data_IF_915020317380
#
_entry.id   IF_915020317380
#
_cell.length_a   1.000
_cell.length_b   1.000
_cell.length_c   1.000
_cell.angle_alpha   90.00
_cell.angle_beta   90.00
_cell.angle_gamma   90.00
#
_symmetry.space_group_name_H-M   'P 1'
#
loop_
_entity.id
_entity.type
_entity.pdbx_description
1 polymer ?
#
# COMPACT_ATOMS: atom_id res chain seq x y z
N UNK A 1 -14.56 -27.76 11.38
CA UNK A 1 -13.45 -27.19 13.08
C UNK A 1 -12.60 -27.03 12.11
N UNK A 2 -11.42 -26.33 12.52
CA UNK A 2 -10.07 -25.14 12.38
C UNK A 2 -8.89 -25.63 13.71
N UNK A 3 -8.10 -25.79 13.32
CA UNK A 3 -7.03 -25.84 13.60
C UNK A 3 -6.76 -24.70 14.17
N UNK A 4 -6.14 -24.51 15.56
CA UNK A 4 -5.71 -22.92 15.98
C UNK A 4 -4.45 -22.89 16.86
N UNK A 5 -3.66 -21.91 16.91
CA UNK A 5 -2.87 -21.60 17.96
C UNK A 5 -2.78 -20.27 19.20
N UNK A 6 -2.30 -20.62 20.18
CA UNK A 6 -3.23 -19.81 21.23
C UNK A 6 -1.55 -19.03 21.31
N UNK A 7 -1.69 -18.25 22.02
CA UNK A 7 -0.78 -17.58 23.40
C UNK A 7 -1.12 -18.27 24.63
N UNK A 8 0.33 -17.45 25.56
CA UNK A 8 0.50 -17.61 26.92
C UNK A 8 -0.91 -17.02 27.54
N UNK A 9 -1.55 -16.41 26.90
CA UNK A 9 -2.97 -15.52 27.21
C UNK A 9 -4.13 -15.65 26.75
N UNK A 10 -4.07 -17.01 26.18
CA UNK A 10 -5.29 -17.98 25.51
C UNK A 10 -5.86 -17.26 24.39
N UNK A 11 -5.21 -16.45 23.31
CA UNK A 11 -5.68 -15.39 22.34
C UNK A 11 -5.29 -16.07 21.23
N UNK A 12 -5.99 -16.35 20.20
CA UNK A 12 -5.77 -16.93 19.13
C UNK A 12 -4.21 -15.86 18.30
N UNK A 13 -3.69 -16.57 17.93
CA UNK A 13 -2.45 -16.47 17.30
C UNK A 13 -2.36 -16.59 15.35
N UNK A 14 -2.87 -18.00 15.03
CA UNK A 14 -3.25 -18.47 13.71
C UNK A 14 -4.19 -19.42 13.68
N UNK A 15 -4.83 -18.99 13.17
CA UNK A 15 -5.94 -19.97 12.13
C UNK A 15 -5.50 -20.97 11.34
N UNK A 16 -6.02 -22.09 10.67
CA UNK A 16 -5.80 -23.26 9.88
C UNK A 16 -6.96 -24.00 9.45
N UNK A 17 -7.15 -24.40 8.11
CA UNK A 17 -7.56 -25.26 7.81
C UNK A 17 -7.18 -27.09 7.68
N UNK A 18 -6.05 -26.92 7.79
CA UNK A 18 -5.39 -28.24 8.07
C UNK A 18 -4.27 -27.92 9.31
N UNK A 19 -4.09 -28.85 9.62
CA UNK A 19 -3.28 -29.43 11.28
C UNK A 19 -2.02 -28.94 10.42
N UNK A 20 -1.36 -28.05 12.02
CA UNK A 20 0.37 -27.99 11.51
C UNK A 20 0.98 -27.66 12.53
N UNK A 21 1.94 -27.85 13.12
CA UNK A 21 3.54 -27.87 13.37
C UNK A 21 2.82 -26.53 14.47
N UNK A 22 2.52 -26.48 15.84
CA UNK A 22 2.35 -25.74 16.97
C UNK A 22 0.95 -25.29 17.19
N UNK A 23 0.23 -25.96 16.60
CA UNK A 23 -1.58 -26.16 16.96
C UNK A 23 -1.56 -26.51 18.87
N UNK A 24 -2.42 -25.68 19.03
CA UNK A 24 -2.72 -25.94 20.37
C UNK A 24 -4.18 -26.27 21.23
N UNK A 25 -5.15 -26.49 19.77
CA UNK A 25 -6.32 -27.03 20.02
C UNK A 25 -6.88 -26.48 18.33
N UNK A 26 -8.51 -27.26 18.81
CA UNK A 26 -9.56 -26.96 17.44
C UNK A 26 -10.55 -26.14 17.56
N UNK A 27 -10.90 -25.32 16.94
CA UNK A 27 -12.05 -24.37 16.80
C UNK A 27 -13.19 -24.65 15.85
N UNK A 28 -14.89 -24.56 16.79
CA UNK A 28 -15.46 -24.69 15.91
C UNK A 28 -15.49 -23.76 14.51
N UNK A 29 -16.09 -23.99 13.44
CA UNK A 29 -15.98 -22.63 12.44
C UNK A 29 -16.91 -21.91 12.77
N UNK A 30 -18.17 -22.49 12.94
CA UNK A 30 -19.01 -21.11 13.58
C UNK A 30 -19.34 -20.42 14.96
N UNK A 31 -17.89 -20.90 15.49
CA UNK A 31 -17.66 -20.29 16.70
C UNK A 31 -17.61 -18.30 16.63
N UNK A 32 -17.97 -18.00 17.41
CA UNK A 32 -18.46 -16.30 17.79
C UNK A 32 -16.72 -15.77 17.41
N UNK A 33 -16.35 -16.77 18.59
CA UNK A 33 -15.07 -16.20 18.36
C UNK A 33 -13.61 -16.50 17.12
N UNK A 34 -13.95 -17.31 16.35
CA UNK A 34 -13.14 -17.46 15.32
C UNK A 34 -14.09 -16.15 14.31
N UNK A 35 -14.96 -15.96 14.30
CA UNK A 35 -15.69 -14.66 13.25
C UNK A 35 -15.24 -13.81 13.77
N UNK A 36 -15.41 -13.58 15.38
CA UNK A 36 -14.35 -12.19 15.77
C UNK A 36 -13.40 -11.90 15.14
N UNK A 37 -12.17 -13.17 15.19
CA UNK A 37 -10.54 -13.09 15.32
C UNK A 37 -10.55 -12.94 13.35
N UNK A 38 -11.39 -13.08 12.58
CA UNK A 38 -11.22 -13.22 11.25
C UNK A 38 -11.93 -11.89 10.85
N UNK A 39 -12.69 -11.23 11.62
CA UNK A 39 -13.10 -9.74 11.52
C UNK A 39 -12.51 -8.81 11.72
N UNK A 40 -11.21 -8.58 13.24
CA UNK A 40 -10.55 -8.08 13.87
C UNK A 40 -9.46 -7.97 12.87
N UNK A 41 -8.91 -9.14 12.13
CA UNK A 41 -8.02 -9.06 11.14
C UNK A 41 -8.25 -8.59 9.80
N UNK A 42 -9.27 -8.68 9.30
CA UNK A 42 -9.51 -8.06 8.19
C UNK A 42 -9.54 -6.56 8.16
N UNK A 43 -10.39 -6.33 9.61
CA UNK A 43 -10.48 -5.08 9.38
C UNK A 43 -8.59 -3.89 10.10
N UNK A 44 -7.63 -4.53 10.34
CA UNK A 44 -6.29 -4.29 10.50
C UNK A 44 -5.80 -4.53 9.56
N UNK A 45 -5.65 -5.56 8.53
CA UNK A 45 -5.82 -5.15 6.89
C UNK A 45 -6.20 -4.48 6.19
N UNK A 46 -7.05 -3.89 6.17
CA UNK A 46 -7.77 -2.66 5.41
C UNK A 46 -7.27 -1.83 6.12
N UNK A 47 -7.10 -1.27 7.37
CA UNK A 47 -6.70 0.22 7.98
C UNK A 47 -4.94 0.23 7.14
N UNK A 48 -4.40 -0.97 7.32
CA UNK A 48 -2.72 -1.33 6.61
C UNK A 48 -2.83 -0.76 5.25
N UNK A 49 -4.28 -1.47 4.09
CA UNK A 49 -4.11 -1.07 2.70
C UNK A 49 -4.77 0.19 2.76
N UNK A 50 -5.53 0.74 3.52
CA UNK A 50 -5.48 2.03 3.27
C UNK A 50 -4.28 2.99 3.78
N UNK A 51 -4.20 2.80 5.08
CA UNK A 51 -2.89 3.74 5.01
C UNK A 51 -1.36 3.75 3.87
N UNK A 52 -1.32 2.53 3.76
CA UNK A 52 -0.45 2.05 2.30
C UNK A 52 -0.75 2.83 1.14
N UNK A 53 -2.06 2.97 1.18
CA UNK A 53 -2.28 4.40 -0.15
C UNK A 53 -2.04 5.25 -0.34
N UNK A 54 -2.78 5.91 1.54
CA UNK A 54 -3.04 7.60 1.51
C UNK A 54 -1.13 7.40 1.65
N UNK A 55 -0.16 7.08 1.75
CA UNK A 55 1.17 7.20 1.91
C UNK A 55 1.53 6.93 0.01
N UNK A 56 1.32 6.36 -0.39
CA UNK A 56 1.33 6.30 -1.82
C UNK A 56 0.75 7.81 -2.98
N UNK A 57 -0.37 8.43 -2.33
CA UNK A 57 -0.69 10.08 -2.48
C UNK A 57 0.06 10.62 -1.77
N UNK A 58 0.58 10.88 -0.95
CA UNK A 58 1.34 11.61 -0.16
C UNK A 58 2.40 12.10 -1.04
N UNK A 59 3.26 10.53 -1.30
CA UNK A 59 4.33 10.92 -2.09
C UNK A 59 4.19 11.71 -3.26
N UNK A 60 3.20 11.79 -4.20
CA UNK A 60 2.98 12.38 -5.27
C UNK A 60 3.06 14.09 -4.39
N UNK A 61 1.74 14.39 -3.85
CA UNK A 61 2.31 15.95 -3.55
C UNK A 61 3.96 15.97 -2.53
N UNK A 62 4.43 15.32 -2.27
CA UNK A 62 5.87 15.73 -1.74
C UNK A 62 6.63 15.96 -3.03
N UNK A 63 6.36 15.24 -4.05
CA UNK A 63 6.95 15.62 -5.30
C UNK A 63 6.88 17.24 -5.45
N UNK A 64 5.37 17.45 -5.99
CA UNK A 64 5.13 18.63 -6.69
C UNK A 64 5.44 19.59 -5.68
N UNK A 65 5.42 19.87 -3.98
CA UNK A 65 5.91 20.69 -2.84
C UNK A 65 7.30 20.89 -3.15
N UNK A 66 8.03 20.12 -3.26
CA UNK A 66 9.15 19.73 -3.68
C UNK A 66 9.38 21.06 -5.33
N UNK A 67 9.10 20.48 -6.46
CA UNK A 67 9.03 20.99 -7.21
C UNK A 67 8.95 22.41 -7.09
N UNK A 68 7.49 23.03 -6.32
CA UNK A 68 7.18 24.23 -6.27
C UNK A 68 8.65 25.15 -5.65
N UNK A 69 8.93 24.00 -3.99
CA UNK A 69 9.84 24.88 -3.55
C UNK A 69 11.47 24.97 -4.07
N UNK A 70 11.83 24.29 -4.93
CA UNK A 70 12.68 24.44 -6.24
C UNK A 70 12.74 25.49 -6.85
N UNK A 71 11.37 25.46 -7.94
CA UNK A 71 11.31 26.59 -8.42
C UNK A 71 10.98 28.31 -7.61
N UNK A 72 10.90 28.39 -6.58
CA UNK A 72 10.92 29.20 -6.22
C UNK A 72 11.95 29.75 -5.40
N UNK A 73 13.36 29.03 -5.50
CA UNK A 73 14.58 29.11 -5.13
C UNK A 73 14.39 28.80 -3.53
N UNK A 74 13.62 28.80 -2.91
CA UNK A 74 13.58 28.14 -1.27
C UNK A 74 14.44 27.30 -1.06
N UNK A 75 14.85 26.02 -2.18
CA UNK A 75 15.77 25.05 -1.81
C UNK A 75 16.45 24.75 -2.90
N UNK A 76 17.48 24.39 -2.69
CA UNK A 76 18.46 23.69 -4.10
C UNK A 76 18.16 22.32 -4.63
N UNK A 77 17.97 21.65 -5.48
CA UNK A 77 17.52 20.61 -5.29
C UNK A 77 18.92 19.15 -5.44
N UNK A 78 20.05 20.29 -5.09
CA UNK A 78 21.54 19.21 -4.97
C UNK A 78 21.41 19.53 -3.25
N UNK A 79 20.79 19.62 -2.73
CA UNK A 79 20.80 20.05 -1.27
C UNK A 79 20.11 18.91 -0.52
N UNK A 80 19.00 18.30 -1.63
CA UNK A 80 18.21 17.08 -1.31
C UNK A 80 19.52 15.91 -1.04
N UNK A 81 19.22 15.18 -0.39
CA UNK A 81 20.09 14.04 -0.37
C UNK A 81 19.84 13.25 -1.91
N UNK A 82 21.30 12.27 -2.08
CA UNK A 82 21.45 11.37 -3.50
C UNK A 82 20.36 10.32 -3.27
N UNK A 83 20.12 9.82 -2.41
CA UNK A 83 18.74 9.05 -2.38
C UNK A 83 17.52 9.60 -2.80
N UNK A 84 17.02 10.66 -2.13
CA UNK A 84 16.01 11.34 -2.92
C UNK A 84 15.76 12.06 -3.92
N UNK A 85 17.11 12.59 -4.64
CA UNK A 85 17.13 13.13 -5.82
C UNK A 85 17.25 11.83 -7.09
N UNK A 86 17.37 10.85 -6.35
CA UNK A 86 17.51 9.22 -7.26
C UNK A 86 15.99 8.91 -7.48
N UNK A 87 15.32 9.39 -6.36
CA UNK A 87 13.11 8.49 -6.47
C UNK A 87 12.77 9.75 -7.30
N UNK A 88 13.13 11.09 -7.08
CA UNK A 88 12.54 11.99 -7.60
C UNK A 88 12.64 12.27 -9.33
N UNK A 89 13.68 11.83 -9.55
CA UNK A 89 14.58 11.50 -10.92
C UNK A 89 13.68 10.37 -11.53
N UNK A 90 13.73 9.52 -11.28
CA UNK A 90 12.71 7.82 -11.77
C UNK A 90 11.34 8.13 -11.62
N UNK A 91 10.44 8.93 -10.40
CA UNK A 91 9.23 9.32 -10.53
C UNK A 91 8.89 10.03 -11.83
N UNK A 92 9.78 11.24 -12.06
CA UNK A 92 9.78 12.21 -13.30
C UNK A 92 9.22 11.29 -14.79
N UNK A 93 10.51 10.69 -14.75
CA UNK A 93 10.41 10.07 -16.06
C UNK A 93 9.58 8.65 -15.97
N UNK A 94 9.09 8.50 -15.02
CA UNK A 94 8.17 6.88 -14.86
C UNK A 94 6.47 7.80 -15.62
N UNK A 95 6.24 9.39 -14.93
CA UNK A 95 5.31 10.00 -14.68
C UNK A 95 5.52 10.53 -16.57
N UNK A 96 6.55 11.12 -17.32
CA UNK A 96 6.98 11.37 -18.22
C UNK A 96 6.27 10.30 -19.27
N UNK A 97 6.85 9.29 -19.21
CA UNK A 97 6.78 7.79 -19.90
C UNK A 97 4.78 7.24 -20.14
N UNK A 98 4.24 7.46 -18.85
CA UNK A 98 3.06 7.36 -18.69
C UNK A 98 2.05 8.29 -19.63
N UNK A 99 2.17 9.53 -19.01
CA UNK A 99 2.12 10.90 -20.02
C UNK A 99 2.15 11.25 -21.31
N UNK A 100 3.60 10.24 -21.98
CA UNK A 100 3.59 10.24 -23.90
C UNK A 100 2.75 9.31 -23.86
N UNK A 101 2.76 7.90 -23.43
CA UNK A 101 2.15 6.59 -23.94
C UNK A 101 0.44 7.46 -23.86
N UNK A 102 -0.01 7.65 -22.62
CA UNK A 102 -1.14 8.30 -23.09
C UNK A 102 -1.70 9.40 -23.90
N UNK A 103 -0.86 9.88 -24.24
CA UNK A 103 -0.57 11.29 -25.40
C UNK A 103 -0.93 10.54 -26.64
N UNK A 104 0.26 9.23 -27.04
CA UNK A 104 -0.17 8.48 -28.34
C UNK A 104 -1.53 7.94 -28.27
N UNK A 105 -2.21 7.60 -27.24
CA UNK A 105 -3.49 6.56 -27.31
C UNK A 105 -4.55 7.69 -27.04
N UNK A 106 -4.59 9.28 -27.60
CA UNK A 106 -5.59 9.86 -27.26
C UNK A 106 -5.91 10.82 -28.65
N UNK A 107 -5.11 10.83 -29.52
CA UNK A 107 -5.20 11.58 -30.92
C UNK A 107 -5.97 11.12 -32.01
N UNK A 108 -6.78 9.97 -32.03
CA UNK A 108 -7.63 9.55 -32.88
C UNK A 108 -8.79 9.72 -33.13
N UNK A 109 -9.73 10.34 -32.15
CA UNK A 109 -11.38 10.80 -31.83
C UNK A 109 -11.41 12.16 -31.68
N UNK A 110 -10.82 12.74 -33.19
CA UNK A 110 -11.35 14.32 -33.14
C UNK A 110 -11.13 15.14 -34.43
N UNK A 111 -11.41 14.38 -35.59
CA UNK A 111 -11.25 15.23 -36.69
C UNK A 111 -12.21 14.54 -37.98
N UNK A 112 -13.53 14.02 -37.87
CA UNK A 112 -14.18 14.33 -38.93
C UNK A 112 -15.01 15.07 -38.87
N UNK A 113 -15.26 15.95 -40.00
CA UNK A 113 -16.11 17.28 -40.06
C UNK A 113 -17.50 16.45 -40.66
#
# INVERSE_FOLDING_TARGET
MVYVQRDDEGRLLRVEHDPFDGMTETLAIESAELHSWLSAKEEVKERLASLKESDLELVRVLEDVVGVLVAKGVIRYTDLPEAARRKLDRRAVTRAEIEGLSGLLGEDEGHLI
#
